data_IF_645738539228
#
_entry.id   IF_645738539228
#
_cell.length_a   1.000
_cell.length_b   1.000
_cell.length_c   1.000
_cell.angle_alpha   90.00
_cell.angle_beta   90.00
_cell.angle_gamma   90.00
#
_symmetry.space_group_name_H-M   'P 1'
#
loop_
_entity.id
_entity.type
_entity.pdbx_description
1 polymer ?
#
# COMPACT_ATOMS: atom_id res chain seq x y z
N UNK A 1 -19.85 -2.49 -0.82
CA UNK A 1 -18.60 -3.28 -0.63
C UNK A 1 -19.06 -4.50 0.38
N UNK A 2 -19.28 -3.92 1.33
CA UNK A 2 -20.08 -5.00 2.67
C UNK A 2 -20.56 -6.56 2.25
N UNK A 3 -21.28 -6.20 1.25
CA UNK A 3 -22.03 -7.39 0.39
C UNK A 3 -20.69 -8.63 0.47
N UNK A 4 -19.25 -8.27 -0.28
CA UNK A 4 -18.33 -9.31 -0.38
C UNK A 4 -18.11 -9.75 1.09
N UNK A 5 -17.94 -8.89 1.82
CA UNK A 5 -17.58 -9.45 3.34
C UNK A 5 -18.50 -10.29 3.81
N UNK A 6 -19.94 -9.66 3.61
CA UNK A 6 -20.99 -10.92 4.03
C UNK A 6 -21.09 -12.15 3.55
N UNK A 7 -20.42 -12.31 2.73
CA UNK A 7 -21.18 -13.35 1.74
C UNK A 7 -19.52 -14.34 2.67
N UNK A 8 -18.17 -13.94 2.31
CA UNK A 8 -17.23 -15.09 2.36
C UNK A 8 -17.29 -15.06 3.94
N UNK A 9 -17.74 -14.69 4.90
CA UNK A 9 -17.91 -14.66 6.55
C UNK A 9 -19.14 -15.37 6.24
N UNK A 10 -19.96 -16.21 5.31
CA UNK A 10 -20.75 -17.10 5.25
C UNK A 10 -20.20 -18.63 5.64
N UNK A 11 -19.09 -18.77 5.45
CA UNK A 11 -18.59 -20.49 5.64
C UNK A 11 -17.12 -20.44 4.97
N UNK A 12 -16.77 -21.90 4.78
CA UNK A 12 -15.30 -21.70 3.99
C UNK A 12 -15.86 -21.85 2.51
N UNK A 13 -17.21 -22.59 2.49
CA UNK A 13 -17.54 -23.20 0.38
C UNK A 13 -17.26 -21.69 -0.02
N UNK A 14 -18.09 -19.91 0.47
CA UNK A 14 -18.31 -18.85 0.28
C UNK A 14 -17.04 -18.16 -0.07
N UNK A 15 -16.38 -18.11 1.02
CA UNK A 15 -15.15 -17.61 0.71
C UNK A 15 -13.83 -18.13 -0.39
N UNK A 16 -14.01 -19.45 -0.72
CA UNK A 16 -12.99 -20.05 -1.53
C UNK A 16 -13.34 -19.72 -3.21
N UNK A 17 -14.99 -19.85 -3.06
CA UNK A 17 -15.75 -19.13 -4.22
C UNK A 17 -15.82 -18.28 -4.63
N UNK A 18 -15.95 -16.77 -3.99
CA UNK A 18 -15.10 -15.54 -4.10
C UNK A 18 -13.85 -15.03 -4.12
N UNK A 19 -12.51 -15.93 -3.22
CA UNK A 19 -11.42 -16.04 -3.37
C UNK A 19 -11.38 -16.69 -5.15
N UNK A 20 -11.62 -17.93 -5.74
CA UNK A 20 -11.68 -18.04 -7.09
C UNK A 20 -12.26 -16.92 -8.01
N UNK A 21 -13.20 -16.61 -8.04
CA UNK A 21 -13.83 -16.16 -9.27
C UNK A 21 -13.09 -14.35 -8.93
N UNK A 22 -12.52 -13.83 -7.89
CA UNK A 22 -12.06 -12.26 -7.92
C UNK A 22 -10.43 -12.50 -7.63
N UNK A 23 -9.81 -14.09 -7.94
CA UNK A 23 -8.32 -14.26 -8.40
C UNK A 23 -8.27 -14.26 -9.95
N UNK A 24 -9.52 -15.07 -10.83
CA UNK A 24 -9.56 -15.31 -12.36
C UNK A 24 -10.15 -13.69 -12.56
N UNK A 25 -11.00 -13.07 -12.13
CA UNK A 25 -11.03 -11.38 -12.63
C UNK A 25 -10.02 -10.75 -12.33
N UNK A 26 -8.96 -11.18 -11.51
CA UNK A 26 -7.54 -10.19 -11.38
C UNK A 26 -6.55 -10.53 -12.67
N UNK A 27 -6.75 -11.51 -13.39
CA UNK A 27 -6.05 -11.59 -14.47
C UNK A 27 -6.21 -10.69 -15.92
N UNK A 28 -7.92 -9.92 -16.01
CA UNK A 28 -7.88 -9.03 -17.11
C UNK A 28 -8.55 -7.94 -16.27
N UNK A 29 -8.55 -7.64 -15.16
CA UNK A 29 -8.74 -6.52 -14.59
C UNK A 29 -8.13 -6.15 -13.31
N UNK A 30 -6.32 -6.25 -13.17
CA UNK A 30 -5.44 -6.38 -11.86
C UNK A 30 -6.16 -5.45 -10.93
N UNK A 31 -6.83 -4.25 -10.93
CA UNK A 31 -7.73 -3.68 -9.60
C UNK A 31 -8.38 -4.32 -8.65
N UNK A 32 -9.08 -5.28 -9.51
CA UNK A 32 -10.30 -6.41 -8.88
C UNK A 32 -9.09 -6.83 -7.56
N UNK A 33 -8.02 -7.23 -7.98
CA UNK A 33 -7.02 -8.04 -6.58
C UNK A 33 -7.10 -6.88 -5.64
N UNK A 34 -7.20 -6.02 -5.85
CA UNK A 34 -7.28 -5.55 -4.38
C UNK A 34 -8.57 -5.89 -3.94
N UNK A 35 -9.40 -6.20 -3.53
CA UNK A 35 -10.74 -6.74 -3.33
C UNK A 35 -10.21 -8.44 -2.89
N UNK A 36 -9.66 -8.95 -3.91
CA UNK A 36 -9.14 -10.57 -3.39
C UNK A 36 -8.37 -10.56 -1.84
N UNK A 37 -6.98 -9.19 -2.61
CA UNK A 37 -6.20 -9.17 -1.11
C UNK A 37 -7.11 -8.62 0.17
N UNK A 38 -8.30 -8.16 0.51
CA UNK A 38 -9.38 -7.56 0.84
C UNK A 38 -9.46 -8.64 1.52
N UNK A 39 -10.18 -10.01 0.80
CA UNK A 39 -10.98 -10.94 0.95
C UNK A 39 -9.24 -12.32 1.88
N UNK A 40 -8.07 -12.02 1.56
CA UNK A 40 -7.08 -12.83 2.32
C UNK A 40 -7.41 -12.25 3.98
N UNK A 41 -6.95 -10.69 3.67
CA UNK A 41 -7.18 -10.12 4.74
C UNK A 41 -8.43 -10.72 5.95
N UNK A 42 -9.13 -10.13 5.56
CA UNK A 42 -10.64 -10.32 6.27
C UNK A 42 -10.84 -11.89 6.95
N UNK A 43 -10.36 -12.89 6.19
CA UNK A 43 -10.17 -14.10 6.55
C UNK A 43 -9.27 -14.67 7.37
N UNK A 44 -8.43 -13.85 7.30
CA UNK A 44 -6.77 -13.68 8.43
C UNK A 44 -6.91 -13.35 9.46
N UNK A 45 -7.80 -12.25 9.46
CA UNK A 45 -7.91 -11.12 10.48
C UNK A 45 -9.13 -12.09 11.36
N UNK A 46 -10.25 -12.83 10.71
CA UNK A 46 -11.53 -12.80 11.72
C UNK A 46 -11.12 -14.59 11.55
N UNK A 47 -10.89 -15.35 10.95
CA UNK A 47 -10.82 -17.15 10.66
C UNK A 47 -9.82 -17.30 11.66
N UNK A 48 -8.49 -17.00 10.91
CA UNK A 48 -7.03 -17.03 11.90
C UNK A 48 -6.05 -17.50 10.65
N UNK A 49 -4.46 -17.19 11.20
CA UNK A 49 -3.96 -17.17 10.14
C UNK A 49 -3.67 -18.89 9.28
N UNK A 50 -3.71 -19.44 9.41
CA UNK A 50 -4.10 -20.91 8.98
C UNK A 50 -5.55 -20.84 7.82
N UNK A 51 -6.23 -20.17 8.09
CA UNK A 51 -7.51 -20.30 6.77
C UNK A 51 -7.21 -19.55 6.54
N UNK A 52 -6.61 -18.23 6.36
CA UNK A 52 -6.32 -16.85 5.63
C UNK A 52 -5.10 -17.57 4.76
N UNK A 53 -3.77 -18.36 4.95
CA UNK A 53 -2.64 -18.99 4.19
C UNK A 53 -3.37 -19.96 2.98
N UNK A 54 -4.66 -20.98 3.75
CA UNK A 54 -5.50 -21.50 2.88
C UNK A 54 -6.19 -20.95 1.66
N UNK A 55 -6.75 -19.71 1.70
CA UNK A 55 -7.57 -18.83 0.87
C UNK A 55 -6.24 -18.60 0.02
N UNK A 56 -5.08 -17.62 0.60
CA UNK A 56 -3.63 -17.76 0.02
C UNK A 56 -3.38 -18.74 -1.01
N UNK A 57 -3.14 -19.52 -0.55
CA UNK A 57 -2.70 -20.52 -1.54
C UNK A 57 -3.77 -21.07 -2.71
N UNK A 58 -5.08 -20.89 -2.35
CA UNK A 58 -6.11 -21.18 -3.61
C UNK A 58 -5.82 -19.96 -4.38
N UNK A 59 -5.58 -18.78 -3.89
CA UNK A 59 -5.79 -17.66 -5.13
C UNK A 59 -4.52 -18.05 -5.71
N UNK A 60 -3.18 -17.76 -5.16
CA UNK A 60 -2.31 -18.15 -5.98
C UNK A 60 -2.12 -19.31 -7.12
N UNK A 61 -2.85 -20.07 -6.38
CA UNK A 61 -2.97 -21.19 -7.64
C UNK A 61 -3.44 -20.92 -8.58
N UNK A 62 -4.79 -20.30 -8.35
CA UNK A 62 -5.95 -19.78 -9.41
C UNK A 62 -5.51 -18.84 -10.31
N UNK A 63 -4.70 -17.68 -9.84
CA UNK A 63 -4.49 -16.45 -10.49
C UNK A 63 -3.14 -17.13 -11.38
N UNK A 64 -2.42 -17.67 -10.96
CA UNK A 64 -0.94 -18.23 -11.71
C UNK A 64 -1.79 -19.41 -12.56
N UNK A 65 -2.45 -20.07 -12.55
CA UNK A 65 -2.63 -20.95 -13.45
C UNK A 65 -3.64 -20.49 -14.98
N UNK A 66 -4.78 -19.64 -14.17
CA UNK A 66 -5.30 -19.03 -15.24
C UNK A 66 -4.77 -18.09 -16.11
N UNK A 67 -3.86 -17.42 -15.63
CA UNK A 67 -3.09 -16.40 -16.00
C UNK A 67 -1.91 -17.14 -17.42
N UNK A 68 -1.47 -17.96 -16.95
CA UNK A 68 -0.96 -18.79 -17.95
C UNK A 68 -1.90 -19.54 -19.00
N UNK A 69 -2.97 -20.22 -18.51
CA UNK A 69 -3.65 -20.65 -19.65
C UNK A 69 -4.63 -19.54 -20.62
N UNK A 70 -4.61 -18.56 -20.06
CA UNK A 70 -5.16 -17.52 -20.88
C UNK A 70 -4.13 -16.35 -21.58
N UNK A 71 -3.38 -15.94 -21.32
CA UNK A 71 -2.21 -14.95 -21.31
C UNK A 71 -1.07 -15.61 -21.63
N UNK A 72 -0.80 -16.78 -21.49
CA UNK A 72 0.72 -17.18 -22.45
C UNK A 72 2.02 -17.26 -21.55
N UNK A 73 1.34 -16.30 -19.89
CA UNK A 73 2.81 -15.46 -19.61
C UNK A 73 2.61 -15.82 -18.07
N UNK A 74 3.41 -16.04 -17.38
CA UNK A 74 3.77 -15.97 -15.82
C UNK A 74 3.50 -14.82 -15.10
N UNK A 75 4.65 -14.10 -16.14
CA UNK A 75 4.95 -12.31 -15.33
C UNK A 75 3.99 -12.16 -14.79
N UNK A 76 2.72 -11.81 -15.40
CA UNK A 76 1.59 -11.09 -15.02
C UNK A 76 0.33 -11.76 -13.88
N UNK A 77 1.38 -13.26 -13.65
CA UNK A 77 0.27 -13.45 -12.05
C UNK A 77 1.60 -12.92 -11.03
N UNK A 78 3.17 -13.16 -11.17
CA UNK A 78 3.93 -13.01 -10.76
C UNK A 78 3.40 -11.26 -9.76
N UNK A 79 3.49 -10.24 -10.77
CA UNK A 79 3.17 -9.57 -10.73
C UNK A 79 2.36 -9.09 -9.86
N UNK A 80 0.71 -9.61 -10.21
CA UNK A 80 -0.57 -10.02 -9.48
C UNK A 80 -0.48 -10.49 -8.37
N UNK A 81 0.26 -11.62 -7.88
CA UNK A 81 0.36 -12.36 -6.96
C UNK A 81 1.68 -11.60 -5.83
N UNK A 82 2.54 -10.77 -5.89
CA UNK A 82 3.10 -9.82 -5.37
C UNK A 82 2.33 -8.33 -5.00
N UNK A 83 1.37 -7.86 -5.74
CA UNK A 83 0.63 -6.58 -5.79
C UNK A 83 -0.34 -7.06 -4.68
N UNK A 84 -1.02 -8.10 -4.59
CA UNK A 84 -2.56 -8.04 -3.76
C UNK A 84 -2.57 -9.32 -3.04
N UNK A 85 -1.31 -10.55 -2.92
CA UNK A 85 -1.58 -11.27 -2.11
C UNK A 85 -0.57 -11.55 -1.36
N UNK A 86 0.13 -12.27 -1.55
CA UNK A 86 1.39 -12.53 -0.15
C UNK A 86 1.88 -11.50 0.53
N UNK A 87 2.01 -10.16 0.43
CA UNK A 87 2.14 -9.26 0.97
C UNK A 87 1.12 -8.61 1.62
N UNK A 88 0.03 -8.67 1.53
CA UNK A 88 -1.51 -8.61 2.42
C UNK A 88 -1.43 -9.42 3.24
N UNK A 89 -1.17 -10.64 3.25
CA UNK A 89 -1.34 -11.77 3.93
C UNK A 89 -0.55 -11.71 5.68
N UNK A 90 0.95 -11.34 4.77
CA UNK A 90 1.70 -11.05 5.88
C UNK A 90 1.67 -10.23 6.78
N UNK A 91 0.92 -8.80 6.61
CA UNK A 91 0.77 -7.69 6.96
C UNK A 91 -0.77 -8.17 8.07
N UNK A 92 -1.56 -8.48 7.39
CA UNK A 92 -2.49 -9.47 7.90
C UNK A 92 -1.99 -10.20 9.16
N UNK A 93 -1.24 -10.81 8.87
CA UNK A 93 -0.75 -12.06 9.96
C UNK A 93 -0.51 -11.23 11.42
N UNK A 94 0.64 -10.15 11.04
CA UNK A 94 1.46 -9.36 11.50
C UNK A 94 0.19 -8.49 12.27
N UNK A 95 -0.63 -7.98 11.92
CA UNK A 95 -1.82 -7.31 12.53
C UNK A 95 -2.87 -7.95 13.94
N UNK A 96 -3.07 -9.35 12.98
CA UNK A 96 -3.37 -9.93 14.33
C UNK A 96 -2.62 -10.59 15.24
N UNK A 97 -1.30 -10.84 15.37
CA UNK A 97 -1.03 -11.51 16.13
C UNK A 97 -0.52 -10.23 17.44
N UNK A 98 -0.19 -9.08 16.55
CA UNK A 98 0.67 -7.72 17.79
C UNK A 98 -0.86 -6.90 17.92
N UNK A 99 -1.87 -6.84 16.99
CA UNK A 99 -3.18 -5.85 17.45
C UNK A 99 -3.01 -4.38 17.03
N UNK A 100 -1.69 -4.58 16.06
CA UNK A 100 -0.97 -3.02 15.34
C UNK A 100 -1.17 -2.89 14.33
N UNK A 101 -1.82 -1.96 13.34
CA UNK A 101 -1.79 -1.28 12.37
C UNK A 101 -0.50 -1.18 12.41
N UNK A 102 -0.17 -0.08 13.49
CA UNK A 102 1.41 0.30 13.05
C UNK A 102 2.40 -0.92 12.98
N UNK A 103 2.13 -1.72 13.57
CA UNK A 103 2.92 -2.96 12.93
C UNK A 103 2.94 -3.35 12.04
N UNK A 104 1.57 -3.54 11.15
CA UNK A 104 1.89 -4.31 9.84
C UNK A 104 2.02 -3.17 9.03
N UNK A 105 1.98 -1.62 9.49
CA UNK A 105 2.19 -0.81 8.64
C UNK A 105 3.94 -0.89 8.03
N UNK A 106 4.83 -0.86 9.32
CA UNK A 106 5.98 -1.31 9.64
C UNK A 106 6.94 -2.62 8.65
N UNK A 107 6.00 -3.93 8.77
CA UNK A 107 6.26 -5.04 8.00
C UNK A 107 6.22 -4.61 6.36
N UNK A 108 5.06 -3.47 6.13
CA UNK A 108 4.93 -3.38 4.64
C UNK A 108 6.32 -2.77 4.01
N UNK A 109 6.66 -1.32 4.93
CA UNK A 109 7.55 -0.31 4.78
C UNK A 109 9.18 -1.24 4.75
N UNK A 110 9.53 -2.19 5.87
CA UNK A 110 9.96 -3.05 5.79
C UNK A 110 10.36 -4.07 4.29
N UNK A 111 9.23 -4.89 3.95
CA UNK A 111 9.52 -5.72 2.76
C UNK A 111 9.62 -4.86 1.39
N UNK A 112 8.96 -3.49 1.27
CA UNK A 112 9.58 -2.35 0.12
C UNK A 112 10.60 -2.25 -0.17
N UNK A 113 11.02 -1.91 1.55
CA UNK A 113 12.36 -1.35 1.41
C UNK A 113 13.68 -2.63 1.02
N UNK A 114 13.21 -3.59 1.53
CA UNK A 114 13.80 -4.93 0.64
C UNK A 114 14.10 -4.88 -0.48
N UNK A 115 12.65 -4.83 -1.39
CA UNK A 115 12.55 -4.98 -2.51
C UNK A 115 13.79 -3.75 -2.80
N UNK A 116 13.53 -2.40 -2.71
CA UNK A 116 14.07 -1.70 -3.47
C UNK A 116 15.45 -1.92 -3.08
N UNK A 117 16.26 -2.18 -2.36
CA UNK A 117 17.55 -2.43 -2.23
C UNK A 117 17.97 -3.72 -2.58
N UNK A 118 17.66 -4.91 -2.99
CA UNK A 118 17.37 -5.94 -3.94
C UNK A 118 17.45 -5.31 -5.14
N UNK A 119 16.99 -4.84 -5.56
CA UNK A 119 16.39 -4.18 -7.32
C UNK A 119 17.79 -3.21 -7.67
N UNK A 120 18.68 -2.57 -6.62
CA UNK A 120 19.58 -1.82 -6.86
C UNK A 120 20.41 -2.54 -6.95
N UNK A 121 21.02 -3.76 -6.28
CA UNK A 121 21.94 -4.36 -6.15
C UNK A 121 21.92 -5.44 -7.32
N UNK A 122 20.79 -5.84 -7.77
CA UNK A 122 20.53 -6.96 -8.77
C UNK A 122 21.15 -5.90 -10.28
N UNK A 123 20.64 -4.74 -10.25
CA UNK A 123 20.73 -3.84 -11.85
C UNK A 123 21.70 -3.01 -11.38
N UNK A 124 22.07 -2.40 -10.76
CA UNK A 124 23.10 -1.09 -10.29
C UNK A 124 22.95 0.12 -10.61
N UNK A 125 22.55 0.23 -11.76
CA UNK A 125 21.99 1.56 -12.70
C UNK A 125 20.02 1.52 -12.58
N UNK A 126 19.67 1.88 -11.83
CA UNK A 126 18.26 1.77 -11.62
C UNK A 126 17.49 3.08 -12.95
N UNK A 127 18.45 4.09 -13.09
CA UNK A 127 17.71 5.04 -13.69
C UNK A 127 18.48 4.41 -15.22
N UNK A 128 19.13 3.86 -15.67
CA UNK A 128 19.45 3.31 -16.71
C UNK A 128 18.56 2.26 -17.34
N UNK A 129 18.10 1.59 -16.02
CA UNK A 129 17.40 0.31 -16.59
C UNK A 129 16.06 0.81 -16.56
N UNK A 130 14.97 1.73 -16.08
CA UNK A 130 13.83 2.55 -16.35
C UNK A 130 13.95 2.57 -17.66
N UNK A 131 14.73 3.86 -18.01
CA UNK A 131 14.90 4.24 -19.40
C UNK A 131 14.96 3.26 -20.00
N UNK A 132 15.80 2.29 -20.36
CA UNK A 132 16.05 0.95 -21.37
C UNK A 132 14.18 0.03 -21.42
N UNK A 133 13.93 0.13 -20.16
CA UNK A 133 12.20 -0.29 -20.28
C UNK A 133 11.16 0.69 -21.22
N UNK A 134 11.79 1.92 -20.17
CA UNK A 134 10.37 2.57 -21.36
C UNK A 134 10.80 2.75 -22.48
N UNK A 135 12.06 3.21 -22.84
CA UNK A 135 12.30 3.03 -24.56
C UNK A 135 11.78 2.20 -25.47
N UNK A 136 11.74 0.87 -24.79
CA UNK A 136 12.15 -0.51 -25.50
C UNK A 136 10.64 -1.19 -25.18
N UNK A 137 9.49 -0.58 -23.92
CA UNK A 137 8.34 -1.57 -23.70
C UNK A 137 7.51 -0.52 -24.17
N UNK A 138 7.05 1.12 -23.68
CA UNK A 138 6.19 2.27 -23.85
C UNK A 138 6.61 2.71 -25.10
N UNK A 139 8.08 3.05 -25.35
CA UNK A 139 8.11 4.58 -26.41
C UNK A 139 7.48 3.81 -27.75
N UNK A 140 7.47 2.69 -28.44
CA UNK A 140 6.57 1.80 -29.14
C UNK A 140 5.05 2.39 -29.60
N UNK A 141 4.40 2.19 -28.36
CA UNK A 141 2.90 2.63 -28.35
C UNK A 141 2.41 4.19 -28.48
N UNK A 142 3.28 4.57 -27.80
CA UNK A 142 3.05 5.78 -27.72
C UNK A 142 3.49 6.67 -28.98
N UNK A 143 4.46 6.65 -29.83
CA UNK A 143 4.78 6.87 -30.95
C UNK A 143 3.43 6.21 -32.01
N UNK A 144 3.07 4.73 -31.76
CA UNK A 144 1.84 4.37 -32.32
C UNK A 144 0.52 5.31 -32.17
N UNK A 145 0.37 5.81 -30.80
CA UNK A 145 -0.42 6.94 -30.33
C UNK A 145 -0.89 8.50 -31.16
N UNK A 146 0.46 8.25 -32.00
CA UNK A 146 0.89 9.91 -32.50
C UNK A 146 1.64 11.07 -31.53
N UNK A 147 1.74 10.59 -30.34
CA UNK A 147 1.93 11.51 -29.05
C UNK A 147 3.43 11.69 -29.10
N UNK A 148 4.31 12.29 -29.03
CA UNK A 148 5.53 13.08 -28.88
C UNK A 148 5.39 13.37 -27.37
N UNK A 149 6.38 11.96 -27.09
CA UNK A 149 7.13 11.78 -25.84
C UNK A 149 8.33 12.56 -26.28
N UNK A 150 8.68 13.40 -25.02
CA UNK A 150 9.97 14.23 -25.06
C UNK A 150 10.99 13.57 -24.20
N UNK A 151 12.39 13.39 -24.47
CA UNK A 151 13.42 12.48 -24.24
C UNK A 151 13.57 12.86 -22.61
N UNK A 152 13.27 14.19 -22.37
CA UNK A 152 13.42 14.62 -21.22
C UNK A 152 12.12 14.14 -20.07
N UNK A 153 11.43 13.97 -20.35
CA UNK A 153 10.25 13.36 -19.99
C UNK A 153 10.46 11.82 -19.43
N UNK A 154 11.01 11.04 -20.70
CA UNK A 154 11.39 10.05 -20.09
C UNK A 154 12.93 9.96 -19.17
N UNK A 155 13.51 10.68 -19.18
CA UNK A 155 14.66 10.39 -18.41
C UNK A 155 14.31 10.95 -16.70
N UNK A 156 12.90 12.18 -16.83
CA UNK A 156 12.88 12.82 -15.64
C UNK A 156 12.36 11.43 -14.87
N UNK A 157 11.15 10.14 -15.52
CA UNK A 157 10.39 9.61 -14.59
C UNK A 157 11.34 8.63 -14.77
N UNK A 158 12.55 8.31 -15.77
CA UNK A 158 13.25 7.31 -14.80
C UNK A 158 13.94 7.08 -14.21
N UNK A 159 14.45 8.79 -13.52
CA UNK A 159 15.09 8.94 -12.10
C UNK A 159 14.51 8.64 -11.20
N UNK A 160 13.01 8.98 -11.33
CA UNK A 160 12.06 8.54 -9.87
C UNK A 160 11.08 7.34 -10.35
N UNK A 161 11.40 6.38 -11.28
CA UNK A 161 10.52 5.55 -11.32
C UNK A 161 10.67 3.94 -10.24
N UNK A 162 11.77 3.98 -9.90
CA UNK A 162 11.99 3.27 -8.27
C UNK A 162 10.96 3.76 -7.09
N UNK A 163 11.46 4.62 -6.63
CA UNK A 163 10.68 5.57 -5.47
C UNK A 163 9.22 5.87 -5.97
N UNK A 164 8.75 6.04 -6.76
CA UNK A 164 7.30 6.03 -7.47
C UNK A 164 6.75 4.73 -6.94
N UNK A 165 7.10 3.78 -7.96
CA UNK A 165 6.98 1.90 -7.47
C UNK A 165 7.14 1.49 -6.25
N UNK A 166 8.12 2.20 -5.26
CA UNK A 166 7.89 2.03 -4.02
C UNK A 166 6.74 2.80 -3.08
N UNK A 167 6.62 3.38 -3.42
CA UNK A 167 5.69 4.59 -2.60
C UNK A 167 4.17 3.58 -2.81
N UNK A 168 4.37 3.28 -4.18
CA UNK A 168 3.14 2.69 -5.20
C UNK A 168 2.65 1.44 -3.82
N UNK A 169 3.95 0.80 -4.31
CA UNK A 169 3.81 -0.44 -3.37
C UNK A 169 2.96 -0.19 -1.69
N UNK A 170 3.74 0.36 -0.61
CA UNK A 170 3.17 0.54 0.22
C UNK A 170 1.88 0.90 0.54
N UNK A 171 1.62 2.07 -0.19
CA UNK A 171 0.03 2.68 -0.09
C UNK A 171 -1.03 1.59 -0.28
N UNK A 172 -0.72 0.72 -1.46
CA UNK A 172 -1.20 -0.46 -2.04
C UNK A 172 -1.72 -1.33 -0.92
N UNK A 173 -0.50 -2.26 -0.46
CA UNK A 173 -0.56 -3.22 0.76
C UNK A 173 -1.41 -2.71 1.74
N UNK A 174 -1.29 -1.57 2.40
CA UNK A 174 -1.75 -0.89 3.34
C UNK A 174 -3.02 -0.59 3.10
N UNK A 175 -3.31 -0.06 2.09
CA UNK A 175 -4.53 0.20 1.96
C UNK A 175 -5.55 -1.01 1.71
N UNK A 176 -5.29 -2.16 1.19
CA UNK A 176 -5.73 -3.15 1.22
C UNK A 176 -6.00 -4.02 2.29
N UNK A 177 -4.97 -3.56 3.29
CA UNK A 177 -5.21 -4.14 5.01
C UNK A 177 -5.81 -3.56 4.93
N UNK A 178 -6.06 -2.57 5.27
CA UNK A 178 -7.12 -1.35 5.97
C UNK A 178 -8.67 -1.58 5.27
N UNK A 179 -8.69 -1.99 4.01
CA UNK A 179 -10.21 -2.55 3.68
C UNK A 179 -10.53 -3.94 4.14
N UNK A 180 -9.84 -4.71 4.49
CA UNK A 180 -10.14 -6.20 5.06
C UNK A 180 -10.28 -5.88 7.24
N UNK A 181 -9.49 -4.72 7.22
CA UNK A 181 -9.92 -4.25 8.62
C UNK A 181 -11.04 -3.70 8.70
N UNK A 182 -11.22 -3.16 7.88
CA UNK A 182 -12.72 -2.42 7.95
C UNK A 182 -13.68 -3.08 7.87
N UNK A 183 -13.69 -3.95 6.91
CA UNK A 183 -14.62 -5.29 6.70
C UNK A 183 -14.74 -5.48 8.37
N UNK A 184 -13.85 -5.94 8.52
CA UNK A 184 -13.72 -7.06 10.17
C UNK A 184 -14.21 -6.03 11.11
N UNK A 185 -14.24 -4.63 10.87
CA UNK A 185 -14.64 -4.01 12.31
C UNK A 185 -16.47 -4.18 12.09
N UNK A 186 -16.42 -3.46 10.66
CA UNK A 186 -17.89 -3.10 10.71
C UNK A 186 -18.73 -4.26 10.66
N UNK A 187 -18.50 -5.95 10.46
CA UNK A 187 -19.46 -7.07 11.01
C UNK A 187 -19.74 -7.39 12.04
N UNK A 188 -18.19 -7.23 13.16
CA UNK A 188 -17.84 -7.79 14.08
C UNK A 188 -17.67 -6.56 15.59
N UNK A 189 -16.88 -5.68 14.83
CA UNK A 189 -16.90 -4.45 16.11
C UNK A 189 -16.75 -3.06 15.68
N UNK A 190 -18.61 -2.90 15.09
CA UNK A 190 -19.00 -1.71 15.19
C UNK A 190 -18.07 -0.51 15.24
N UNK A 191 -17.01 0.63 14.83
CA UNK A 191 -16.05 1.40 15.21
C UNK A 191 -14.98 1.55 15.41
N UNK A 192 -14.85 0.11 16.14
CA UNK A 192 -13.11 -0.35 15.94
C UNK A 192 -12.15 0.21 15.18
N UNK A 193 -12.25 0.20 13.97
CA UNK A 193 -11.71 0.42 13.16
C UNK A 193 -11.37 1.60 12.83
N UNK A 194 -12.14 2.85 13.33
CA UNK A 194 -11.50 4.52 13.61
C UNK A 194 -10.60 4.54 14.87
N UNK A 195 -11.01 3.56 15.56
CA UNK A 195 -9.80 3.80 16.94
C UNK A 195 -8.90 3.52 16.52
N UNK A 196 -8.56 2.22 15.99
CA UNK A 196 -7.46 1.44 15.61
C UNK A 196 -6.16 2.22 15.07
N UNK A 197 -7.03 3.01 13.49
CA UNK A 197 -6.87 4.18 12.44
C UNK A 197 -5.99 5.15 13.54
N UNK A 198 -6.74 5.81 14.43
CA UNK A 198 -6.20 6.61 14.90
C UNK A 198 -4.95 6.97 16.17
N UNK A 199 -4.91 5.09 16.39
CA UNK A 199 -3.48 5.17 16.85
C UNK A 199 -2.25 4.82 16.38
N UNK A 200 -2.56 4.62 15.15
CA UNK A 200 -1.28 4.69 13.80
C UNK A 200 -0.56 5.80 14.26
N UNK A 201 0.98 5.06 15.11
CA UNK A 201 2.08 6.06 15.26
C UNK A 201 3.48 4.61 14.88
N UNK A 202 3.72 5.30 13.80
CA UNK A 202 5.43 4.36 13.79
C UNK A 202 6.33 4.55 15.00
N UNK A 203 6.79 3.39 14.86
CA UNK A 203 8.03 3.26 16.10
C UNK A 203 8.85 4.53 15.87
N UNK A 204 10.01 4.56 17.28
CA UNK A 204 10.74 5.66 16.82
C UNK A 204 12.00 5.22 16.30
N UNK A 205 12.00 4.24 16.03
CA UNK A 205 13.32 3.56 15.22
C UNK A 205 13.49 3.95 13.41
N UNK A 206 12.16 4.24 13.05
CA UNK A 206 11.44 4.09 11.83
C UNK A 206 11.76 5.82 11.75
N UNK A 207 11.52 6.81 12.79
CA UNK A 207 11.38 8.28 12.61
C UNK A 207 12.58 8.51 12.79
N UNK A 208 13.69 8.30 13.15
CA UNK A 208 14.93 8.24 13.03
C UNK A 208 15.68 8.13 12.03
N UNK A 209 15.29 6.82 11.34
CA UNK A 209 15.47 6.13 10.06
C UNK A 209 14.94 7.28 8.60
N UNK A 210 13.76 7.89 9.03
CA UNK A 210 13.36 9.04 8.01
C UNK A 210 14.02 10.11 8.46
N UNK A 211 14.40 10.83 9.08
CA UNK A 211 15.42 11.88 9.62
C UNK A 211 16.49 11.53 8.66
N UNK A 212 17.28 10.75 8.86
CA UNK A 212 18.66 10.00 8.63
C UNK A 212 18.58 10.11 7.17
N UNK A 213 17.45 9.72 6.36
CA UNK A 213 17.22 9.14 5.29
C UNK A 213 16.94 10.58 4.38
N UNK A 214 16.08 11.95 4.83
CA UNK A 214 15.88 12.79 4.53
C UNK A 214 16.91 13.84 4.50
N UNK A 215 17.89 14.05 5.91
CA UNK A 215 19.50 14.76 5.42
C UNK A 215 20.40 13.79 4.44
N UNK A 216 20.66 12.74 4.31
CA UNK A 216 20.94 11.89 3.34
C UNK A 216 20.55 12.66 1.65
N UNK A 217 19.29 12.44 1.74
CA UNK A 217 18.84 13.28 0.88
C UNK A 217 19.21 14.49 0.39
N UNK A 218 19.15 15.62 1.21
CA UNK A 218 20.24 16.80 0.68
C UNK A 218 21.50 16.71 -0.48
N UNK A 219 22.54 15.63 0.05
CA UNK A 219 23.40 15.16 -0.47
C UNK A 219 22.87 14.48 -1.80
N UNK A 220 22.77 13.39 -1.52
CA UNK A 220 22.02 12.32 -2.65
C UNK A 220 21.33 12.35 -3.08
N UNK A 221 21.07 13.32 -4.15
CA UNK A 221 19.56 13.60 -4.72
C UNK A 221 19.05 12.31 -6.02
N UNK A 222 19.73 11.34 -6.23
CA UNK A 222 18.97 10.41 -7.00
C UNK A 222 19.75 8.70 -6.35
N UNK A 223 19.17 7.87 -6.69
CA UNK A 223 19.66 6.37 -6.61
C UNK A 223 18.61 6.00 -4.87
N UNK A 224 19.66 5.39 -4.28
CA UNK A 224 19.35 4.04 -3.68
C UNK A 224 18.11 4.83 -2.17
N UNK A 225 18.96 6.08 -1.65
CA UNK A 225 18.60 7.06 -0.65
C UNK A 225 17.33 7.76 -0.68
N UNK A 226 17.04 8.17 -2.44
CA UNK A 226 15.94 8.58 -2.88
C UNK A 226 14.16 7.48 -2.48
N UNK A 227 14.70 6.40 -3.38
CA UNK A 227 14.23 5.68 -3.11
C UNK A 227 13.79 4.89 -2.02
N UNK A 228 14.35 5.00 -0.82
CA UNK A 228 14.12 4.70 0.37
C UNK A 228 13.79 5.89 0.88
N UNK A 229 13.93 7.07 0.84
CA UNK A 229 12.87 8.30 1.27
C UNK A 229 11.65 8.16 0.49
N UNK A 230 11.12 7.58 -0.31
CA UNK A 230 9.79 7.22 -0.90
C UNK A 230 9.12 6.45 -0.32
N UNK A 231 9.79 5.18 0.68
CA UNK A 231 9.47 4.28 0.94
C UNK A 231 8.56 5.21 2.48
N UNK A 232 9.71 6.12 3.36
CA UNK A 232 9.56 6.28 4.34
C UNK A 232 8.36 7.17 4.48
N UNK A 233 7.70 8.20 3.05
CA UNK A 233 7.45 9.19 3.07
C UNK A 233 5.97 8.61 2.63
N UNK A 234 5.73 7.45 2.01
CA UNK A 234 4.68 6.57 2.11
C UNK A 234 4.07 5.99 3.34
N UNK A 235 4.87 5.35 4.07
CA UNK A 235 4.53 4.96 5.20
C UNK A 235 4.18 6.13 6.34
N UNK A 236 4.81 7.30 6.09
CA UNK A 236 4.40 8.43 7.27
C UNK A 236 2.98 9.30 6.94
N UNK A 237 2.63 9.09 5.92
CA UNK A 237 1.96 10.05 5.03
C UNK A 237 0.31 9.47 6.09
N UNK A 238 0.19 7.60 6.20
CA UNK A 238 -0.78 7.64 7.02
C UNK A 238 -0.81 7.66 8.42
N UNK A 239 0.09 7.64 9.44
CA UNK A 239 0.30 8.56 10.64
C UNK A 239 -0.08 9.80 10.20
N UNK A 240 0.67 10.54 9.52
CA UNK A 240 -0.34 11.87 8.93
C UNK A 240 -2.23 12.04 8.93
N UNK A 241 -2.76 11.30 7.74
CA UNK A 241 -3.89 10.85 7.69
C UNK A 241 -4.92 10.52 9.17
N UNK A 242 -4.43 9.81 10.37
CA UNK A 242 -4.93 9.09 10.89
C UNK A 242 -5.15 10.71 11.94
N UNK A 243 -4.36 11.46 11.62
CA UNK A 243 -4.36 12.69 12.54
C UNK A 243 -5.28 13.63 11.93
N UNK A 244 -5.20 13.62 11.01
CA UNK A 244 -6.32 14.57 10.31
C UNK A 244 -7.70 13.95 10.77
N UNK A 245 -7.74 12.86 10.04
CA UNK A 245 -9.20 12.59 10.36
C UNK A 245 -9.75 11.98 12.31
N UNK A 246 -8.54 12.32 12.96
CA UNK A 246 -9.11 12.25 13.99
C UNK A 246 -9.58 13.39 14.73
N UNK A 247 -8.38 14.83 14.09
CA UNK A 247 -8.45 16.12 14.67
C UNK A 247 -10.28 16.28 13.90
N UNK A 248 -10.78 16.00 12.91
CA UNK A 248 -12.02 16.48 12.39
C UNK A 248 -13.02 15.54 13.25
N UNK A 249 -12.73 14.55 13.65
CA UNK A 249 -13.72 13.49 14.52
C UNK A 249 -13.90 14.34 16.00
N UNK A 250 -12.65 15.03 16.78
CA UNK A 250 -12.64 15.17 17.94
C UNK A 250 -13.14 16.82 17.98
N UNK A 251 -12.62 17.64 17.08
CA UNK A 251 -13.25 18.58 16.67
C UNK A 251 -14.37 18.87 16.50
N UNK A 252 -15.15 17.83 16.27
CA UNK A 252 -16.83 17.81 15.60
C UNK A 252 -16.57 18.55 13.98
N UNK A 253 -15.74 18.67 13.29
CA UNK A 253 -15.50 19.22 12.30
C UNK A 253 -16.71 18.95 10.90
N UNK A 254 -16.66 19.86 10.05
CA UNK A 254 -17.55 18.67 9.08
C UNK A 254 -16.52 18.20 8.15
N UNK A 255 -17.27 16.75 7.86
CA UNK A 255 -16.73 15.85 6.84
C UNK A 255 -16.10 16.86 5.19
N UNK A 256 -16.67 17.72 5.01
CA UNK A 256 -16.17 18.43 4.04
C UNK A 256 -14.08 18.80 3.82
N UNK A 257 -13.67 18.79 5.58
CA UNK A 257 -12.60 18.78 5.58
C UNK A 257 -11.47 17.50 4.84
N UNK A 258 -11.98 16.58 5.13
CA UNK A 258 -11.92 15.78 4.46
C UNK A 258 -11.69 15.14 2.80
N UNK A 259 -12.95 15.71 2.63
CA UNK A 259 -12.92 15.53 1.09
C UNK A 259 -11.78 16.89 0.73
N UNK A 260 -11.52 17.67 1.42
CA UNK A 260 -10.68 18.53 0.74
C UNK A 260 -9.52 18.27 0.73
N UNK A 261 -9.11 17.16 1.91
CA UNK A 261 -7.95 16.80 2.25
C UNK A 261 -7.16 15.64 0.96
N UNK A 262 -8.48 14.91 0.18
CA UNK A 262 -8.50 13.78 -0.56
C UNK A 262 -8.18 14.51 -1.64
N UNK A 263 -8.85 15.65 -2.03
CA UNK A 263 -8.93 16.61 -3.48
C UNK A 263 -7.66 16.79 -3.23
N UNK A 264 -6.94 17.44 -2.64
CA UNK A 264 -5.73 17.86 -2.61
C UNK A 264 -4.23 16.54 -2.45
N UNK A 265 -5.26 15.93 -2.07
CA UNK A 265 -3.95 14.77 -2.33
C UNK A 265 -4.14 13.73 -3.70
N UNK A 266 -4.89 14.25 -3.94
CA UNK A 266 -5.37 13.95 -5.69
C UNK A 266 -4.58 14.47 -6.97
N UNK A 267 -5.06 16.03 -6.63
CA UNK A 267 -4.41 16.86 -7.62
C UNK A 267 -2.72 17.16 -7.15
N UNK A 268 -2.49 17.01 -5.46
CA UNK A 268 -1.17 17.40 -5.61
C UNK A 268 -0.38 16.83 -4.78
N UNK A 269 0.35 15.73 -5.45
CA UNK A 269 0.78 14.69 -5.06
C UNK A 269 2.23 15.30 -3.54
N UNK A 270 2.43 16.29 -3.15
CA UNK A 270 2.89 17.09 -2.48
C UNK A 270 2.62 16.99 -1.28
N UNK A 271 1.27 16.90 -0.60
CA UNK A 271 0.68 16.68 -0.35
C UNK A 271 1.08 15.43 0.80
N UNK A 272 1.46 14.59 0.03
CA UNK A 272 1.99 12.96 0.85
C UNK A 272 3.16 13.58 1.48
N UNK A 273 3.98 14.48 1.33
CA UNK A 273 5.20 15.27 2.24
C UNK A 273 4.88 15.75 3.35
N UNK A 274 3.43 16.54 3.14
CA UNK A 274 2.90 17.41 4.27
C UNK A 274 2.34 16.14 5.59
N UNK A 275 1.60 15.79 4.92
CA UNK A 275 1.17 14.27 5.49
C UNK A 275 2.19 13.34 5.97
N UNK A 276 2.77 12.98 6.18
CA UNK A 276 4.21 12.35 6.31
C UNK A 276 5.49 13.05 7.06
N UNK A 277 5.57 14.50 7.37
CA UNK A 277 5.87 15.20 7.93
C UNK A 277 4.97 15.26 9.74
N UNK A 278 3.75 15.73 9.24
CA UNK A 278 2.74 15.66 10.48
C UNK A 278 2.77 14.28 10.99
N UNK A 279 2.84 12.92 10.58
CA UNK A 279 2.66 11.71 11.00
C UNK A 279 4.64 11.73 11.94
N UNK A 280 5.25 11.74 11.12
CA UNK A 280 7.33 12.12 11.48
C UNK A 280 6.91 13.34 12.92
N UNK A 281 6.25 14.43 12.98
CA UNK A 281 6.50 14.87 14.08
C UNK A 281 5.81 14.25 15.23
N UNK A 282 4.62 13.57 14.79
CA UNK A 282 3.79 12.98 16.01
C UNK A 282 4.26 12.19 16.85
N UNK A 283 5.58 11.45 16.00
CA UNK A 283 6.11 10.40 16.69
C UNK A 283 6.84 10.96 18.25
N UNK A 284 7.16 12.18 18.58
CA UNK A 284 7.83 12.62 19.43
C UNK A 284 7.18 13.82 19.77
N UNK A 285 6.21 14.44 19.34
CA UNK A 285 5.78 15.53 20.18
C UNK A 285 3.61 14.95 20.88
N UNK A 286 3.63 13.40 20.47
CA UNK A 286 2.41 13.50 20.48
C UNK A 286 0.83 14.82 20.62
N UNK A 287 0.89 14.91 19.16
CA UNK A 287 -0.17 15.70 18.93
C UNK A 287 -1.34 15.73 19.64
N UNK A 288 -1.69 13.99 19.28
CA UNK A 288 -2.70 13.61 19.77
C UNK A 288 -3.66 13.83 21.05
N UNK A 289 -2.58 13.70 22.29
CA UNK A 289 -2.81 13.97 23.42
C UNK A 289 -3.16 15.26 23.97
N UNK A 290 -2.96 16.44 23.04
CA UNK A 290 -3.66 17.73 23.49
C UNK A 290 -4.81 17.85 23.19
N UNK A 291 -5.58 17.14 22.59
CA UNK A 291 -6.81 17.09 21.97
C UNK A 291 -7.89 16.61 22.69
N UNK A 292 -7.08 15.80 23.45
CA UNK A 292 -8.07 14.93 24.68
C UNK A 292 -7.94 15.61 25.74
N UNK A 293 -7.27 16.93 26.41
CA UNK A 293 -7.39 18.09 27.33
C UNK A 293 -8.12 18.73 26.91
N UNK A 294 -9.11 19.15 26.12
CA UNK A 294 -9.61 20.32 25.96
C UNK A 294 -10.96 19.51 25.38
N UNK A 295 -11.66 19.13 25.51
CA UNK A 295 -12.66 18.01 25.30
C UNK A 295 -13.27 17.67 26.44
#
# INVERSE_FOLDING_TARGET
>A
MLFIANYVMKGQLPAYIATAILALLTVWFGPVGMLLGAVIALVTLRVGSGEGLKVLTAAVAINLVATQAFLGASLPAIVSIAEYMVPVWLMAWVLRSTNSLASALSLGMLMTGAVVIAFHMMVGDTTAWWSNMMNTALLPYVKEAGVAAPADLIATMSEVATMLLAMFMVVLWFSILLLGRWWQGRLYHPGQFQQDFYQVRLPKNLAYLAVVLAIAGLVFKSGMVQDLSGVMMAGLMFPGLAIAHHAVAVKKMGSGWLVGLYVLLFLFPQTILILATIGLIDTWLDIRSRWSQDS
#
